data_IF_723108627236
#
_entry.id   IF_723108627236
#
_cell.length_a   1.000
_cell.length_b   1.000
_cell.length_c   1.000
_cell.angle_alpha   90.00
_cell.angle_beta   90.00
_cell.angle_gamma   90.00
#
_symmetry.space_group_name_H-M   'P 1'
#
loop_
_entity.id
_entity.type
_entity.pdbx_description
1 polymer ?
#
# COMPACT_ATOMS: atom_id res chain seq x y z
N UNK A 1 -4.62 4.77 -16.61
CA UNK A 1 -4.71 3.66 -16.33
C UNK A 1 -6.04 2.95 -17.03
N UNK A 2 -5.45 1.09 -16.55
CA UNK A 2 -5.96 0.25 -17.55
C UNK A 2 -7.19 0.34 -16.83
N UNK A 3 -9.11 -0.08 -17.41
CA UNK A 3 -9.75 0.13 -16.77
C UNK A 3 -10.39 -0.67 -15.47
N UNK A 4 -9.75 -2.21 -16.01
CA UNK A 4 -9.98 -2.91 -15.05
C UNK A 4 -8.76 -2.88 -13.88
N UNK A 5 -7.74 -1.90 -14.06
CA UNK A 5 -6.69 -1.12 -12.95
C UNK A 5 -7.86 -0.60 -11.44
N UNK A 6 -8.40 0.27 -12.47
CA UNK A 6 -9.40 0.89 -12.24
C UNK A 6 -10.45 0.24 -10.73
N UNK A 7 -11.24 -0.84 -11.53
CA UNK A 7 -12.28 -1.14 -10.59
C UNK A 7 -11.37 -1.66 -9.87
N UNK A 8 -9.94 -2.65 -10.00
CA UNK A 8 -9.83 -3.47 -8.69
C UNK A 8 -9.00 -2.66 -7.76
N UNK A 9 -8.99 -1.16 -7.87
CA UNK A 9 -8.44 -0.15 -6.65
C UNK A 9 -9.40 -0.13 -6.19
N UNK A 10 -10.73 0.24 -6.68
CA UNK A 10 -12.66 0.35 -6.32
C UNK A 10 -12.87 -0.34 -5.02
N UNK A 11 -12.43 -1.74 -5.63
CA UNK A 11 -12.76 -2.84 -4.75
C UNK A 11 -12.03 -3.37 -3.50
N UNK A 12 -10.56 -3.20 -3.66
CA UNK A 12 -9.74 -2.91 -2.65
C UNK A 12 -10.01 -1.56 -1.51
N UNK A 13 -10.40 -0.79 -2.19
CA UNK A 13 -10.92 0.29 -1.42
C UNK A 13 -11.83 -0.26 -0.24
N UNK A 14 -13.22 -0.36 -1.05
CA UNK A 14 -14.21 -0.98 -0.52
C UNK A 14 -14.22 -2.08 0.67
N UNK A 15 -12.97 -2.66 0.61
CA UNK A 15 -13.24 -4.08 1.31
C UNK A 15 -12.28 -3.83 2.76
N UNK A 16 -11.27 -2.90 2.73
CA UNK A 16 -10.32 -2.22 4.16
C UNK A 16 -10.78 -0.97 4.52
N UNK A 17 -10.23 -0.94 5.65
CA UNK A 17 -10.28 0.83 6.74
C UNK A 17 -8.87 0.94 6.79
N UNK A 18 -8.47 2.03 6.09
CA UNK A 18 -7.59 2.45 5.93
C UNK A 18 -7.02 3.80 7.28
N UNK A 19 -6.50 3.43 7.74
CA UNK A 19 -5.81 4.76 9.26
C UNK A 19 -5.45 5.75 8.62
N UNK A 20 -5.13 5.79 7.09
CA UNK A 20 -4.50 7.57 6.94
C UNK A 20 -5.66 7.65 6.10
N UNK A 21 -7.23 7.39 5.96
CA UNK A 21 -8.31 7.70 5.00
C UNK A 21 -8.24 8.01 3.55
N UNK A 22 -7.20 6.84 3.22
CA UNK A 22 -6.90 6.60 1.62
C UNK A 22 -6.34 8.02 1.00
N UNK A 23 -5.73 8.51 1.60
CA UNK A 23 -5.22 10.04 1.27
C UNK A 23 -4.39 9.62 -0.05
N UNK A 24 -3.54 8.54 -0.16
CA UNK A 24 -3.34 8.19 -1.46
C UNK A 24 -3.74 8.30 -3.07
N UNK A 25 -5.41 7.34 -2.84
CA UNK A 25 -6.30 7.62 -3.83
C UNK A 25 -6.90 8.67 -4.05
N UNK A 26 -7.02 9.41 -3.05
CA UNK A 26 -7.38 10.94 -3.22
C UNK A 26 -6.67 12.27 -3.90
N UNK A 27 -5.14 11.53 -3.73
CA UNK A 27 -4.28 12.66 -4.17
C UNK A 27 -3.78 12.04 -5.36
N UNK A 28 -4.75 11.18 -5.99
CA UNK A 28 -4.21 10.25 -7.70
C UNK A 28 -3.21 9.18 -7.50
N UNK A 29 -2.60 8.80 -6.26
CA UNK A 29 -1.99 8.31 -6.17
C UNK A 29 -0.13 8.99 -5.99
N UNK A 30 -0.51 10.57 -6.04
CA UNK A 30 1.02 11.27 -5.57
C UNK A 30 1.35 11.37 -4.33
N UNK A 31 0.49 10.99 -3.16
CA UNK A 31 0.75 10.96 -2.41
C UNK A 31 0.81 10.05 -1.43
N UNK A 32 2.12 8.58 -2.12
CA UNK A 32 1.92 7.35 -1.38
C UNK A 32 3.04 6.94 -0.25
N UNK A 33 2.57 6.20 0.99
CA UNK A 33 3.45 5.79 1.98
C UNK A 33 4.64 4.96 0.87
N UNK A 34 5.52 5.46 1.47
CA UNK A 34 7.20 5.18 1.62
C UNK A 34 7.40 3.51 1.86
N UNK A 35 7.72 2.86 0.75
CA UNK A 35 7.69 1.53 0.55
C UNK A 35 8.43 1.10 -0.39
N UNK A 36 9.16 0.08 -0.14
CA UNK A 36 9.83 -0.80 -1.67
C UNK A 36 9.76 -2.08 -1.72
N UNK A 37 9.86 -2.22 -3.20
CA UNK A 37 9.56 -3.52 -3.26
C UNK A 37 11.11 -4.53 -3.16
N UNK A 38 10.71 -5.58 -2.45
CA UNK A 38 11.78 -6.48 -1.98
C UNK A 38 11.75 -7.80 -2.80
N UNK A 39 10.81 -8.25 -3.63
CA UNK A 39 10.57 -9.29 -4.44
C UNK A 39 9.50 -10.40 -3.82
N UNK A 40 9.10 -10.19 -2.33
CA UNK A 40 8.16 -10.66 -2.20
C UNK A 40 6.91 -10.02 -2.85
N UNK A 41 5.97 -11.48 -3.26
CA UNK A 41 4.52 -11.79 -4.02
C UNK A 41 3.67 -10.18 -3.19
N UNK A 42 2.88 -10.46 -1.88
CA UNK A 42 2.22 -9.80 -1.48
C UNK A 42 2.74 -9.01 -0.52
N UNK A 43 4.16 -8.23 -0.09
CA UNK A 43 4.83 -7.50 0.95
C UNK A 43 5.49 -6.50 0.25
N UNK A 44 5.91 -5.30 1.02
CA UNK A 44 6.79 -4.35 0.28
C UNK A 44 7.45 -4.04 1.65
N UNK A 45 8.70 -3.69 1.80
CA UNK A 45 9.73 -3.04 3.31
C UNK A 45 8.53 -1.78 3.52
N UNK A 46 8.24 -1.59 4.25
CA UNK A 46 7.91 -0.06 5.05
C UNK A 46 8.81 0.35 5.42
N UNK A 47 8.49 1.80 4.86
CA UNK A 47 9.72 2.96 4.93
C UNK A 47 9.15 4.71 5.41
N UNK A 48 7.83 3.99 6.20
CA UNK A 48 7.38 5.44 6.97
C UNK A 48 8.23 5.80 8.36
N UNK A 49 8.32 6.78 8.85
CA UNK A 49 8.75 6.63 10.16
C UNK A 49 7.94 6.11 11.66
N UNK A 50 7.10 6.43 11.46
CA UNK A 50 6.07 5.27 12.32
C UNK A 50 5.27 4.19 12.01
N UNK A 51 5.79 3.19 11.51
CA UNK A 51 5.02 1.97 10.56
C UNK A 51 3.77 1.58 11.70
N UNK A 52 4.16 1.19 13.11
CA UNK A 52 3.75 1.18 14.10
C UNK A 52 2.17 1.87 14.47
N UNK A 53 1.73 2.56 13.65
CA UNK A 53 0.69 4.08 13.40
C UNK A 53 -0.29 3.08 12.65
N UNK A 54 0.26 1.91 11.41
CA UNK A 54 -0.67 1.55 10.57
C UNK A 54 -0.82 0.37 10.77
N UNK A 55 -2.00 0.06 10.74
CA UNK A 55 -3.01 -1.08 10.75
C UNK A 55 -2.43 -2.28 9.84
N UNK A 56 -1.67 -1.90 8.55
CA UNK A 56 -1.36 -2.75 7.37
C UNK A 56 0.08 -3.28 7.74
N UNK A 57 0.83 -2.71 9.16
CA UNK A 57 2.36 -3.08 9.13
C UNK A 57 2.34 -4.18 9.60
N UNK A 58 3.53 -5.27 9.36
CA UNK A 58 3.64 -6.02 10.23
C UNK A 58 5.28 -5.89 10.47
N UNK A 59 5.40 -5.69 11.98
CA UNK A 59 6.90 -6.10 12.62
C UNK A 59 7.62 -7.40 12.12
N UNK A 60 8.81 -7.17 11.37
CA UNK A 60 9.41 -8.61 11.28
C UNK A 60 11.37 -8.33 11.76
N UNK A 61 11.27 -8.94 12.69
CA UNK A 61 12.89 -8.77 13.07
C UNK A 61 13.47 -7.02 13.68
N UNK A 62 14.22 -6.67 12.98
CA UNK A 62 14.25 -4.62 12.80
C UNK A 62 13.83 -4.20 11.66
N UNK A 63 13.20 -4.24 10.91
CA UNK A 63 12.25 -3.80 9.84
C UNK A 63 10.50 -4.52 9.96
N UNK A 64 9.77 -3.18 9.27
CA UNK A 64 8.96 -3.32 8.77
C UNK A 64 8.17 -3.97 7.68
N UNK A 65 7.23 -4.87 7.11
CA UNK A 65 6.34 -5.20 6.05
C UNK A 65 5.22 -4.20 5.96
N UNK A 66 4.89 -4.04 4.83
CA UNK A 66 3.60 -3.04 4.02
C UNK A 66 2.66 -4.30 3.92
N UNK A 67 1.80 -4.28 4.19
CA UNK A 67 0.69 -5.44 3.67
C UNK A 67 -0.87 -4.76 3.52
N UNK A 68 -0.57 -3.34 2.86
CA UNK A 68 -1.81 -2.79 2.53
C UNK A 68 -2.35 -3.47 0.84
N UNK A 69 -3.36 -3.61 1.13
CA UNK A 69 -3.23 -4.23 -0.66
C UNK A 69 -3.35 -2.88 -1.30
N UNK A 70 -3.44 -1.87 -1.21
CA UNK A 70 -3.69 -0.86 -2.12
C UNK A 70 -2.26 -0.92 -2.58
N UNK A 71 -1.84 -0.31 -1.67
CA UNK A 71 -0.14 -0.33 -1.45
C UNK A 71 0.74 -1.37 -2.40
N UNK A 72 0.36 -3.11 -1.85
CA UNK A 72 0.77 -3.45 -2.85
C UNK A 72 0.44 -3.68 -4.17
N UNK A 73 -0.44 -3.35 -4.65
CA UNK A 73 -0.91 -3.38 -6.07
C UNK A 73 -0.57 -2.01 -6.76
N UNK A 74 -0.41 -1.52 -6.18
CA UNK A 74 0.25 -0.21 -7.34
C UNK A 74 1.61 -0.41 -7.26
N UNK A 75 2.43 -0.73 -6.19
CA UNK A 75 3.59 -1.08 -6.40
C UNK A 75 4.58 -2.52 -7.22
N UNK A 76 3.10 -3.49 -7.48
CA UNK A 76 3.48 -4.22 -8.21
C UNK A 76 3.27 -4.48 -9.62
N UNK A 77 1.57 -3.46 -9.78
CA UNK A 77 1.03 -3.82 -11.31
C UNK A 77 1.19 -2.25 -11.61
N UNK A 78 1.42 -1.57 -11.01
CA UNK A 78 1.59 -0.01 -11.70
C UNK A 78 2.92 0.49 -11.64
N UNK A 79 3.88 -0.18 -10.99
CA UNK A 79 5.35 0.52 -10.91
C UNK A 79 5.18 1.93 -9.74
N UNK A 80 4.10 1.88 -9.05
CA UNK A 80 4.41 3.26 -8.36
C UNK A 80 4.37 3.09 -6.82
#
# INVERSE_FOLDING_TARGET
>A
MKAEYARRIEELIGQMQCPKGFICAESGFENLCKAKDFGLDNYLECLEDNPSLCSFALPFGNTHFCQCPLRVFLAKKLKK
#
